data_IF_098083372617
#
_entry.id   IF_098083372617
#
_cell.length_a   1.000
_cell.length_b   1.000
_cell.length_c   1.000
_cell.angle_alpha   90.00
_cell.angle_beta   90.00
_cell.angle_gamma   90.00
#
_symmetry.space_group_name_H-M   'P 1'
#
loop_
_entity.id
_entity.type
_entity.pdbx_description
1 polymer ?
#
# COMPACT_ATOMS: atom_id res chain seq x y z
N UNK A 1 10.85 11.59 -4.55
CA UNK A 1 9.95 12.62 -3.68
C UNK A 1 9.67 11.12 -3.10
N UNK A 2 9.20 11.61 -1.82
CA UNK A 2 8.60 9.85 -0.69
C UNK A 2 8.00 10.05 -0.53
N UNK A 3 6.67 9.67 -0.84
CA UNK A 3 5.25 9.73 -0.07
C UNK A 3 4.88 8.39 1.22
N UNK A 4 4.28 9.21 1.94
CA UNK A 4 3.81 8.32 3.64
C UNK A 4 2.46 7.98 3.56
N UNK A 5 2.19 6.81 3.78
CA UNK A 5 0.90 6.90 4.53
C UNK A 5 0.61 5.69 5.55
N UNK A 6 -0.53 6.30 6.37
CA UNK A 6 -0.91 5.38 7.19
C UNK A 6 -1.91 4.42 6.91
N UNK A 7 -1.54 2.97 7.40
CA UNK A 7 -2.93 2.33 7.39
C UNK A 7 -4.31 2.60 7.94
N UNK A 8 -5.25 2.94 7.45
CA UNK A 8 -6.22 3.08 8.54
C UNK A 8 -7.82 1.68 8.40
N UNK A 9 -7.47 0.91 7.13
CA UNK A 9 -7.62 -0.73 7.39
C UNK A 9 -7.21 -1.87 6.93
N UNK A 10 -6.58 -2.45 8.14
CA UNK A 10 -6.24 -3.47 7.92
C UNK A 10 -6.88 -5.08 7.94
N UNK A 11 -8.09 -4.65 7.79
CA UNK A 11 -9.13 -5.96 7.92
C UNK A 11 -9.00 -6.39 6.63
N UNK A 12 -9.80 -7.95 6.34
CA UNK A 12 -9.95 -8.81 5.71
C UNK A 12 -8.68 -9.51 4.39
N UNK A 13 -7.68 -8.86 4.72
CA UNK A 13 -6.18 -10.17 4.60
C UNK A 13 -6.92 -11.53 3.89
N UNK A 14 -6.85 -11.81 2.57
CA UNK A 14 -7.39 -13.00 1.93
C UNK A 14 -6.70 -14.44 2.70
N UNK A 15 -7.08 -15.29 2.82
CA UNK A 15 -7.19 -16.51 3.35
C UNK A 15 -5.83 -17.05 2.89
N UNK A 16 -5.56 -16.97 1.66
CA UNK A 16 -4.50 -17.20 0.70
C UNK A 16 -3.00 -16.90 0.40
N UNK A 17 -3.26 -15.16 1.27
CA UNK A 17 -2.30 -14.11 0.87
C UNK A 17 -1.23 -14.47 2.02
N UNK A 18 0.08 -14.67 1.36
CA UNK A 18 1.41 -14.92 1.32
C UNK A 18 2.09 -14.02 1.36
N UNK A 19 2.67 -13.48 2.37
CA UNK A 19 4.02 -12.43 2.79
C UNK A 19 3.35 -11.14 3.37
N UNK A 20 3.57 -9.81 3.36
CA UNK A 20 3.32 -8.70 4.36
C UNK A 20 2.05 -8.41 3.97
N UNK A 21 1.22 -8.03 5.09
CA UNK A 21 -0.05 -7.34 5.54
C UNK A 21 0.34 -5.96 5.83
N UNK A 22 -0.47 -4.68 5.68
CA UNK A 22 -0.27 -3.88 7.06
C UNK A 22 -0.75 -4.01 8.16
N UNK A 23 -0.17 -3.25 8.80
CA UNK A 23 -1.19 -3.10 10.59
C UNK A 23 -1.64 -1.47 10.83
N UNK A 24 -3.29 -1.99 11.17
CA UNK A 24 -3.91 -0.69 10.74
C UNK A 24 -2.76 0.27 12.43
N UNK A 25 -2.36 1.95 11.54
CA UNK A 25 -2.10 2.40 12.78
C UNK A 25 -0.14 2.89 11.91
N UNK A 26 0.25 2.01 11.42
CA UNK A 26 1.47 2.04 11.33
C UNK A 26 1.49 3.02 9.47
N UNK A 27 2.71 4.06 9.56
CA UNK A 27 3.07 4.06 9.09
C UNK A 27 4.20 3.81 7.61
N UNK A 28 3.91 4.16 6.67
CA UNK A 28 4.80 3.16 5.58
C UNK A 28 5.29 4.42 4.61
N UNK A 29 6.03 4.30 4.19
CA UNK A 29 6.78 4.67 2.59
C UNK A 29 6.15 3.72 1.57
N UNK A 30 5.49 4.74 0.41
CA UNK A 30 4.52 4.02 -0.37
C UNK A 30 4.52 4.68 -1.83
N UNK A 31 3.94 3.80 -2.78
CA UNK A 31 3.96 4.52 -4.14
C UNK A 31 2.62 4.04 -4.36
N UNK A 32 2.02 5.35 -5.27
CA UNK A 32 0.93 5.47 -5.78
C UNK A 32 0.57 5.33 -7.15
N UNK A 33 0.25 3.94 -7.82
CA UNK A 33 0.51 3.88 -9.08
C UNK A 33 -1.01 3.38 -9.70
N UNK A 34 -1.22 3.14 -10.51
CA UNK A 34 -2.51 2.82 -11.30
C UNK A 34 -2.06 1.17 -11.64
N UNK A 35 -3.46 0.43 -11.59
CA UNK A 35 -3.33 -0.96 -12.07
C UNK A 35 -3.64 -0.72 -13.17
N UNK A 36 -2.53 -2.01 -14.04
CA UNK A 36 -2.19 -1.78 -15.67
C UNK A 36 -3.22 -1.93 -16.32
N UNK A 37 -3.97 -2.89 -15.90
CA UNK A 37 -5.45 -3.34 -16.38
C UNK A 37 -6.50 -2.72 -16.01
N UNK A 38 -7.55 -2.17 -15.33
CA UNK A 38 -8.54 -1.41 -14.67
C UNK A 38 -7.93 0.21 -14.31
N UNK A 39 -6.88 0.34 -14.49
CA UNK A 39 -6.40 1.39 -14.54
C UNK A 39 -6.99 2.52 -12.98
N UNK A 40 -7.41 1.52 -12.03
CA UNK A 40 -7.57 2.24 -11.18
C UNK A 40 -6.32 2.41 -10.35
N UNK A 41 -6.62 3.67 -8.58
CA UNK A 41 -5.96 3.58 -8.22
C UNK A 41 -5.18 2.70 -6.99
N UNK A 42 -3.87 2.31 -7.10
CA UNK A 42 -3.51 1.53 -6.15
C UNK A 42 -2.33 1.82 -5.11
N UNK A 43 -1.95 1.25 -4.62
CA UNK A 43 -1.47 1.58 -3.38
C UNK A 43 -0.16 0.53 -2.90
N UNK A 44 1.18 0.29 -3.20
CA UNK A 44 2.75 -0.39 -3.06
C UNK A 44 2.90 0.16 -1.68
N UNK A 45 3.17 -0.58 -1.10
CA UNK A 45 3.85 -0.52 0.50
C UNK A 45 5.63 -0.52 -0.19
N UNK A 46 6.37 0.41 0.07
CA UNK A 46 7.57 -0.43 -0.16
C UNK A 46 8.46 -0.96 0.31
N UNK A 47 9.22 -1.63 0.17
CA UNK A 47 9.78 -2.87 0.90
C UNK A 47 8.80 -4.56 1.59
N UNK A 48 7.53 -4.36 1.14
CA UNK A 48 6.84 -5.37 1.67
C UNK A 48 6.94 -6.52 -0.04
N UNK A 49 7.22 -7.81 0.71
CA UNK A 49 7.06 -8.74 -0.32
C UNK A 49 5.16 -9.56 -0.38
N UNK A 50 4.70 -9.86 -1.30
CA UNK A 50 3.76 -10.73 -1.07
C UNK A 50 3.93 -11.34 -2.48
N UNK A 51 3.17 -12.71 -2.56
CA UNK A 51 3.38 -13.19 -3.63
C UNK A 51 2.17 -12.89 -4.29
N UNK A 52 2.01 -13.30 -6.14
CA UNK A 52 1.08 -12.73 -7.29
C UNK A 52 -0.02 -13.26 -6.22
N UNK A 53 -1.45 -12.71 -6.56
CA UNK A 53 -1.84 -11.16 -7.07
C UNK A 53 -1.31 -10.23 -6.03
N UNK A 54 -1.12 -10.49 -4.96
CA UNK A 54 -1.22 -9.18 -3.15
C UNK A 54 -0.24 -8.31 -3.59
N UNK A 55 0.43 -7.83 -4.44
CA UNK A 55 1.65 -6.75 -4.34
C UNK A 55 1.17 -5.63 -3.81
N UNK A 56 -0.51 -5.47 -4.40
CA UNK A 56 -0.52 -4.21 -4.26
C UNK A 56 -1.94 -4.30 -3.45
N UNK A 57 -2.02 -2.46 -2.78
CA UNK A 57 -3.87 -2.33 -1.90
C UNK A 57 -4.09 -1.19 -2.57
N UNK A 58 -5.87 -1.46 -2.09
CA UNK A 58 -6.81 -0.26 -2.63
C UNK A 58 -6.49 0.76 -1.66
N UNK A 59 -6.32 2.09 -2.33
CA UNK A 59 -6.31 3.58 -2.13
C UNK A 59 -6.97 3.39 -0.16
N UNK A 60 -8.10 2.89 -0.26
CA UNK A 60 -9.05 3.30 0.78
C UNK A 60 -8.75 2.78 2.16
N UNK A 61 -7.60 1.61 1.95
CA UNK A 61 -7.06 1.31 3.19
C UNK A 61 -5.68 2.03 3.32
N UNK A 62 -5.33 3.50 3.00
CA UNK A 62 -4.65 3.86 3.45
C UNK A 62 -4.65 5.46 3.64
N UNK A 63 -4.20 6.19 4.51
CA UNK A 63 -4.55 7.56 4.28
C UNK A 63 -3.18 8.26 4.20
N UNK A 64 -3.08 9.58 3.40
CA UNK A 64 -1.78 9.80 2.83
C UNK A 64 -1.22 11.08 3.99
N UNK A 65 -0.13 10.82 4.83
CA UNK A 65 -0.19 11.61 6.03
C UNK A 65 1.45 12.85 5.52
N UNK A 66 2.26 12.46 4.48
CA UNK A 66 3.57 12.92 4.61
C UNK A 66 4.01 12.81 2.75
N UNK A 67 4.36 13.74 2.42
CA UNK A 67 5.21 13.92 0.94
C UNK A 67 6.62 14.57 1.06
N UNK A 68 7.69 14.16 1.30
CA UNK A 68 9.02 14.50 1.05
C UNK A 68 9.78 14.83 0.01
N UNK A 69 10.01 15.98 -0.43
CA UNK A 69 10.95 16.10 -1.21
C UNK A 69 12.54 15.70 -0.32
N UNK A 70 13.43 14.90 -0.89
CA UNK A 70 14.62 14.48 -0.86
C UNK A 70 15.58 15.32 -2.24
N UNK A 71 16.12 16.30 -1.63
CA UNK A 71 16.86 17.59 -2.18
C UNK A 71 18.46 16.49 -2.57
#
# INVERSE_FOLDING_TARGET
MQQYARCVDATRRPHDHIGDWPERGAVYSVEYRLNARTKEPQVHVLGFYAEQPYGAFATRRFEPVAEVWLN
#
